data_IF_867945365694
#
_entry.id   IF_867945365694
#
_cell.length_a   1.000
_cell.length_b   1.000
_cell.length_c   1.000
_cell.angle_alpha   90.00
_cell.angle_beta   90.00
_cell.angle_gamma   90.00
#
_symmetry.space_group_name_H-M   'P 1'
#
loop_
_entity.id
_entity.type
_entity.pdbx_description
1 polymer ?
#
# COMPACT_ATOMS: atom_id res chain seq x y z
N UNK A 1 9.62 -22.17 14.32
CA UNK A 1 10.05 -21.45 13.05
C UNK A 1 9.62 -21.34 11.57
N UNK A 2 8.91 -20.82 11.58
CA UNK A 2 8.37 -20.83 10.03
C UNK A 2 8.11 -20.20 9.14
N UNK A 3 9.67 -19.73 8.86
CA UNK A 3 9.96 -19.42 7.41
C UNK A 3 11.18 -20.67 6.66
N UNK A 4 10.98 -21.56 6.45
CA UNK A 4 11.84 -22.48 5.74
C UNK A 4 11.05 -23.20 4.15
N UNK A 5 10.53 -22.00 3.75
CA UNK A 5 9.44 -22.32 2.71
C UNK A 5 10.35 -21.87 1.40
N UNK A 6 11.24 -22.72 0.89
CA UNK A 6 12.16 -22.71 -0.26
C UNK A 6 11.32 -22.47 -1.51
N UNK A 7 10.71 -21.05 -1.74
CA UNK A 7 9.82 -21.36 -3.14
C UNK A 7 10.34 -21.62 -4.01
N UNK A 8 10.11 -22.47 -4.95
CA UNK A 8 10.57 -22.94 -6.27
C UNK A 8 10.51 -21.77 -7.33
N UNK A 9 11.55 -21.34 -8.28
CA UNK A 9 11.32 -20.63 -8.76
C UNK A 9 10.44 -20.82 -9.96
N UNK A 10 10.73 -22.02 -10.12
CA UNK A 10 9.65 -22.87 -11.52
C UNK A 10 8.03 -22.25 -10.79
N UNK A 11 7.87 -22.46 -9.80
CA UNK A 11 6.21 -22.09 -9.42
C UNK A 11 5.89 -20.66 -9.69
N UNK A 12 6.82 -19.53 -9.11
CA UNK A 12 6.86 -18.40 -9.26
C UNK A 12 6.96 -18.13 -10.77
N UNK A 13 7.05 -18.60 -11.62
CA UNK A 13 7.45 -18.93 -12.69
C UNK A 13 6.10 -19.09 -13.27
N UNK A 14 5.57 -20.44 -12.93
CA UNK A 14 4.27 -20.93 -13.69
C UNK A 14 2.72 -19.71 -13.23
N UNK A 15 3.14 -19.05 -12.17
CA UNK A 15 2.12 -18.34 -11.90
C UNK A 15 2.32 -16.89 -13.13
N UNK A 16 3.37 -16.95 -12.89
CA UNK A 16 3.52 -15.66 -13.80
C UNK A 16 2.91 -15.86 -14.98
N UNK A 17 3.48 -16.79 -15.90
CA UNK A 17 2.89 -17.46 -16.88
C UNK A 17 1.70 -16.93 -17.96
N UNK A 18 0.46 -17.17 -16.77
CA UNK A 18 -0.50 -16.98 -17.28
C UNK A 18 -0.61 -14.97 -16.89
N UNK A 19 0.14 -14.53 -16.91
CA UNK A 19 -0.23 -12.45 -16.71
C UNK A 19 0.30 -12.21 -18.39
N UNK A 20 0.35 -11.13 -18.07
CA UNK A 20 0.66 -9.71 -19.62
C UNK A 20 2.39 -10.13 -19.48
N UNK A 21 3.45 -10.66 -18.64
CA UNK A 21 4.47 -10.56 -18.74
C UNK A 21 5.16 -11.65 -19.65
N UNK A 22 5.86 -11.32 -20.81
CA UNK A 22 6.53 -12.17 -20.99
C UNK A 22 7.50 -12.86 -20.83
N UNK A 23 7.33 -14.32 -21.12
CA UNK A 23 8.62 -15.72 -20.62
C UNK A 23 10.43 -15.00 -20.42
N UNK A 24 10.59 -14.67 -21.54
CA UNK A 24 11.82 -14.17 -21.50
C UNK A 24 11.87 -12.64 -20.17
N UNK A 25 10.80 -12.33 -19.72
CA UNK A 25 10.97 -10.45 -19.09
C UNK A 25 11.09 -11.23 -17.56
N UNK A 26 10.45 -12.47 -17.17
CA UNK A 26 10.39 -13.29 -15.77
C UNK A 26 11.50 -13.99 -15.58
N UNK A 27 12.21 -14.64 -16.92
CA UNK A 27 13.71 -14.91 -16.24
C UNK A 27 15.08 -13.74 -15.98
N UNK A 28 14.70 -12.68 -16.53
CA UNK A 28 15.54 -11.82 -16.16
C UNK A 28 15.13 -10.99 -14.94
N UNK A 29 13.95 -10.63 -14.43
CA UNK A 29 13.81 -10.41 -13.34
C UNK A 29 14.19 -11.29 -12.32
N UNK A 30 13.98 -12.46 -12.45
CA UNK A 30 14.58 -13.36 -11.80
C UNK A 30 15.62 -13.75 -11.04
N UNK A 31 16.69 -13.61 -12.19
CA UNK A 31 18.11 -13.09 -12.38
C UNK A 31 18.24 -11.68 -11.69
N UNK A 32 18.25 -10.76 -11.63
CA UNK A 32 18.13 -9.37 -11.25
C UNK A 32 17.57 -9.60 -9.27
N UNK A 33 16.39 -10.61 -9.30
CA UNK A 33 16.25 -10.42 -7.62
C UNK A 33 17.43 -11.32 -6.89
N UNK A 34 18.55 -12.15 -7.90
CA UNK A 34 19.53 -12.74 -6.87
C UNK A 34 20.81 -12.14 -6.98
N UNK A 35 20.84 -10.91 -7.66
CA UNK A 35 22.09 -9.46 -7.75
C UNK A 35 21.46 -8.72 -6.14
N UNK A 36 23.41 -8.56 -5.65
CA UNK A 36 23.59 -8.45 -4.06
C UNK A 36 22.83 -6.82 -4.02
N UNK A 37 22.91 -6.04 -4.87
CA UNK A 37 22.22 -4.70 -5.37
C UNK A 37 20.65 -4.90 -5.02
N UNK A 38 19.74 -5.40 -5.79
CA UNK A 38 18.87 -6.06 -5.32
C UNK A 38 17.90 -6.09 -3.71
N UNK A 39 18.82 -7.33 -3.34
CA UNK A 39 19.03 -8.11 -2.19
C UNK A 39 18.87 -6.14 -1.16
N UNK A 40 19.90 -5.49 -1.38
CA UNK A 40 20.56 -4.42 -0.75
C UNK A 40 19.23 -3.33 -0.74
N UNK A 41 18.87 -3.25 -1.67
CA UNK A 41 17.84 -2.36 -2.29
C UNK A 41 16.64 -2.80 -1.14
N UNK A 42 15.75 -3.97 -1.46
CA UNK A 42 14.68 -3.94 -0.38
C UNK A 42 15.49 -4.14 1.00
N UNK A 43 16.18 -4.34 1.77
CA UNK A 43 16.74 -4.34 2.80
C UNK A 43 16.62 -2.86 3.31
N UNK A 44 17.41 -2.19 2.59
CA UNK A 44 17.22 -0.83 3.01
C UNK A 44 15.52 0.00 3.15
N UNK A 45 14.63 -0.63 2.13
CA UNK A 45 13.85 0.14 2.32
C UNK A 45 13.39 -0.28 3.31
N UNK A 46 13.22 -1.47 3.67
CA UNK A 46 12.02 -2.06 5.09
C UNK A 46 12.97 -1.65 5.81
N UNK A 47 14.83 -1.52 6.17
CA UNK A 47 14.91 -0.60 7.31
C UNK A 47 14.21 0.41 7.68
N UNK A 48 14.40 1.60 6.42
CA UNK A 48 13.80 2.44 6.22
C UNK A 48 12.42 2.89 7.04
N UNK A 49 11.44 1.86 6.40
CA UNK A 49 10.18 1.58 7.20
C UNK A 49 10.49 1.46 8.85
N UNK A 50 10.91 0.17 9.24
CA UNK A 50 11.04 0.13 10.11
C UNK A 50 11.42 1.19 11.40
N UNK A 51 12.77 1.95 10.82
CA UNK A 51 12.89 3.53 11.31
C UNK A 51 12.28 4.34 11.63
N UNK A 52 10.79 4.40 10.07
CA UNK A 52 9.91 5.44 10.47
C UNK A 52 8.29 4.77 11.95
N UNK A 53 9.01 3.67 12.33
CA UNK A 53 8.00 2.81 13.10
C UNK A 53 6.73 1.70 12.35
N UNK A 54 7.16 1.73 10.93
CA UNK A 54 6.49 0.34 10.82
C UNK A 54 6.90 -1.15 11.79
N UNK A 55 5.69 -1.82 11.64
CA UNK A 55 6.03 -2.96 13.08
C UNK A 55 4.98 -3.97 12.30
N UNK A 56 4.34 -4.19 11.63
CA UNK A 56 4.03 -4.78 10.08
C UNK A 56 3.55 -4.36 8.64
N UNK A 57 3.02 -5.14 7.65
CA UNK A 57 2.56 -4.55 6.51
C UNK A 57 0.65 -5.51 6.40
N UNK A 58 -0.06 -4.64 5.39
CA UNK A 58 0.37 -3.80 4.46
C UNK A 58 0.35 -2.36 5.58
N UNK A 59 1.65 -1.79 5.16
CA UNK A 59 2.37 -0.19 5.60
C UNK A 59 1.88 0.88 4.64
N UNK A 60 0.69 2.12 4.52
CA UNK A 60 1.00 2.99 3.37
C UNK A 60 1.37 4.45 3.71
N UNK A 61 2.21 4.34 3.04
CA UNK A 61 2.60 6.36 3.06
C UNK A 61 1.55 6.82 2.44
N UNK A 62 0.99 8.03 3.15
CA UNK A 62 -0.11 8.37 1.91
C UNK A 62 0.31 10.16 1.88
N UNK A 63 0.84 10.69 0.87
CA UNK A 63 1.55 11.93 0.67
C UNK A 63 -0.06 12.77 0.05
N UNK A 64 -0.24 14.30 0.56
CA UNK A 64 -0.90 14.91 0.20
C UNK A 64 -0.59 15.54 -1.41
N UNK A 65 -1.19 15.47 -1.90
CA UNK A 65 -1.41 16.07 -3.47
C UNK A 65 -0.64 17.03 -3.83
N UNK A 66 -1.10 18.12 -3.10
CA UNK A 66 -0.96 19.87 -2.99
C UNK A 66 -0.15 20.25 -2.17
N UNK A 67 0.65 19.48 -1.11
CA UNK A 67 1.77 19.96 -0.36
C UNK A 67 3.30 19.94 -0.55
N UNK A 68 4.34 20.41 -0.26
CA UNK A 68 5.86 19.85 -0.89
C UNK A 68 5.93 18.95 0.65
N UNK A 69 6.32 17.55 0.21
CA UNK A 69 6.76 16.74 0.52
C UNK A 69 7.83 16.79 1.86
N UNK A 70 8.62 17.87 1.61
CA UNK A 70 9.42 18.14 2.71
C UNK A 70 9.41 19.41 3.87
N UNK A 71 7.86 19.43 3.34
CA UNK A 71 7.22 20.31 5.07
C UNK A 71 6.14 18.99 5.80
N UNK A 72 5.46 18.70 4.59
CA UNK A 72 4.55 18.15 5.38
C UNK A 72 4.63 16.73 5.28
N UNK A 73 4.70 15.86 6.83
CA UNK A 73 4.74 14.75 7.21
C UNK A 73 3.52 13.61 6.40
N UNK A 74 3.86 12.78 5.82
CA UNK A 74 3.33 11.40 5.44
C UNK A 74 2.32 11.36 6.21
N UNK A 75 1.20 10.95 6.39
CA UNK A 75 0.61 9.78 7.19
C UNK A 75 0.48 8.57 6.41
N UNK A 76 0.67 8.14 8.06
CA UNK A 76 1.19 7.01 7.68
C UNK A 76 -0.43 5.71 8.62
N UNK A 77 -0.33 4.65 7.88
CA UNK A 77 -1.52 3.77 8.15
C UNK A 77 -1.08 2.45 7.50
N UNK A 78 -1.54 1.28 8.88
CA UNK A 78 -1.36 0.18 9.07
C UNK A 78 -2.95 -0.35 9.30
N UNK A 79 -2.53 -1.68 8.22
CA UNK A 79 -3.75 -2.53 7.88
C UNK A 79 -4.40 -2.13 6.72
N UNK A 80 -4.98 -3.14 6.01
CA UNK A 80 -6.15 -3.08 5.31
C UNK A 80 -7.15 -2.51 5.27
N UNK A 81 -8.27 -2.36 6.73
CA UNK A 81 -9.18 -1.87 6.91
C UNK A 81 -9.53 -0.54 7.41
N UNK A 82 -8.75 0.20 6.83
CA UNK A 82 -8.22 1.26 6.87
C UNK A 82 -8.64 2.27 5.72
N UNK A 83 -8.88 1.80 4.78
CA UNK A 83 -9.51 2.52 3.45
C UNK A 83 -10.70 4.05 3.54
N UNK A 84 -11.48 3.37 4.41
CA UNK A 84 -12.87 4.40 4.74
C UNK A 84 -12.42 5.47 5.95
N UNK A 85 -11.10 5.48 6.44
CA UNK A 85 -10.63 6.14 6.99
C UNK A 85 -9.59 7.11 5.88
N UNK A 86 -8.63 6.66 5.36
CA UNK A 86 -8.25 7.18 4.14
C UNK A 86 -9.33 7.98 3.29
N UNK A 87 -10.65 7.49 2.73
CA UNK A 87 -11.35 8.00 2.30
C UNK A 87 -11.96 9.42 2.82
N UNK A 88 -12.22 9.60 4.15
CA UNK A 88 -12.30 11.00 4.93
C UNK A 88 -11.09 12.19 4.84
N UNK A 89 -10.26 11.46 5.78
CA UNK A 89 -8.99 12.04 5.50
C UNK A 89 -8.62 12.82 4.00
N UNK A 90 -8.87 12.25 2.71
CA UNK A 90 -8.76 12.71 1.75
C UNK A 90 -10.16 13.78 1.07
N UNK A 91 -10.93 13.58 2.05
CA UNK A 91 -12.26 14.13 1.53
C UNK A 91 -13.11 13.74 0.26
N UNK A 92 -12.66 12.17 0.26
CA UNK A 92 -13.25 11.53 -0.97
C UNK A 92 -14.46 10.47 0.13
N UNK A 93 -15.45 10.50 -0.77
CA UNK A 93 -16.51 9.21 -0.72
C UNK A 93 -16.14 7.93 -0.57
N UNK A 94 -16.26 6.99 0.32
CA UNK A 94 -15.92 5.40 0.78
C UNK A 94 -17.19 5.08 0.19
N UNK A 95 -16.92 4.22 -0.92
CA UNK A 95 -17.73 3.32 -1.72
C UNK A 95 -17.55 1.88 -1.37
N UNK A 96 -16.91 2.09 -0.52
CA UNK A 96 -16.50 0.16 -0.19
C UNK A 96 -14.96 -0.34 -0.82
N UNK A 97 -15.03 -1.92 -0.16
CA UNK A 97 -13.46 -2.38 -0.69
C UNK A 97 -14.14 -2.78 -2.35
N UNK A 98 -14.87 -3.18 -2.80
CA UNK A 98 -15.18 -2.97 -4.02
C UNK A 98 -15.94 -1.51 -4.93
N UNK A 99 -15.56 -0.71 -5.21
CA UNK A 99 -15.82 0.66 -5.64
C UNK A 99 -16.88 0.23 -6.63
N UNK A 100 -17.05 -0.73 -7.89
CA UNK A 100 -17.54 -1.32 -8.74
C UNK A 100 -19.19 -2.03 -8.36
N UNK A 101 -19.14 -2.54 -7.48
CA UNK A 101 -20.93 -2.81 -6.57
C UNK A 101 -21.66 -1.22 -6.64
N UNK A 102 -22.74 -1.80 -7.22
CA UNK A 102 -24.04 -0.69 -6.91
C UNK A 102 -24.60 -0.36 -5.45
N UNK A 103 -24.25 -1.03 -4.85
CA UNK A 103 -24.94 -0.58 -3.22
C UNK A 103 -23.56 -1.53 -2.28
N UNK A 104 -23.10 0.26 -1.99
CA UNK A 104 -21.97 0.22 -0.99
C UNK A 104 -22.32 -0.42 -0.10
N UNK A 105 -21.53 -1.07 1.02
CA UNK A 105 -21.96 -1.40 2.29
C UNK A 105 -21.73 -0.46 3.20
N UNK A 106 -22.54 0.02 4.08
CA UNK A 106 -22.63 1.25 5.10
C UNK A 106 -21.04 1.24 5.45
N UNK A 107 -20.84 2.96 5.58
CA UNK A 107 -19.85 3.39 6.72
C UNK A 107 -19.71 2.70 8.12
N UNK A 108 -18.80 2.16 8.08
CA UNK A 108 -18.55 1.76 9.63
C UNK A 108 -18.32 2.86 10.74
N UNK A 109 -17.78 4.19 9.58
CA UNK A 109 -17.04 5.19 10.12
C UNK A 109 -18.28 6.23 11.01
N UNK A 110 -18.19 6.39 11.82
CA UNK A 110 -19.67 7.08 12.39
C UNK A 110 -18.76 8.55 12.36
N UNK A 111 -18.00 8.93 11.71
CA UNK A 111 -17.62 10.27 11.97
C UNK A 111 -17.97 11.59 10.93
N UNK A 112 -19.40 12.46 12.83
CA UNK A 112 -19.77 13.19 12.45
C UNK A 112 -19.61 13.98 11.40
N UNK A 113 -20.42 14.41 10.75
CA UNK A 113 -19.72 15.57 9.82
C UNK A 113 -18.49 16.55 10.43
N UNK A 114 -17.41 17.19 10.17
CA UNK A 114 -16.64 18.60 10.80
C UNK A 114 -17.64 19.48 10.89
N UNK A 115 -18.03 20.21 12.01
CA UNK A 115 -18.91 21.73 12.13
C UNK A 115 -18.36 22.49 10.77
N UNK A 116 -19.05 22.73 9.84
CA UNK A 116 -18.77 23.92 8.91
C UNK A 116 -18.52 24.96 9.94
N UNK A 117 -16.98 25.92 10.08
CA UNK A 117 -17.30 27.00 10.54
C UNK A 117 -18.12 27.76 9.61
N UNK A 118 -19.43 28.40 10.22
CA UNK A 118 -19.95 29.37 9.86
C UNK A 118 -18.87 30.65 10.35
N UNK A 119 -18.82 30.99 8.54
CA UNK A 119 -18.06 32.50 8.58
C UNK A 119 -19.16 33.61 9.07
N UNK A 120 -19.28 33.60 10.03
CA UNK A 120 -20.00 34.93 10.42
C UNK A 120 -19.44 36.14 10.01
N UNK A 121 -20.67 36.65 9.09
CA UNK A 121 -20.50 37.96 9.27
C UNK A 121 -21.71 38.62 8.27
#
# INVERSE_FOLDING_TARGET
MIFDQQVKVEEVFEALSSGPLEATKVAEYVELSRRQETKEAVKLDAERLVNQGAFGFPWLEIFPPNLDHLITPALTIFGSDRFEFLAHWLGKEWKGPNPATEEPPKSQCLLQPRPTTQDNK
#
